data_IF_318099173688
#
_entry.id   IF_318099173688
#
_cell.length_a   1.000
_cell.length_b   1.000
_cell.length_c   1.000
_cell.angle_alpha   90.00
_cell.angle_beta   90.00
_cell.angle_gamma   90.00
#
_symmetry.space_group_name_H-M   'P 1'
#
loop_
_entity.id
_entity.type
_entity.pdbx_description
1 polymer ?
#
# COMPACT_ATOMS: atom_id res chain seq x y z
N UNK A 1 17.41 -5.53 25.30
CA UNK A 1 16.75 -6.40 24.73
C UNK A 1 16.07 -6.42 23.40
N UNK A 2 16.95 -7.36 22.62
CA UNK A 2 16.60 -7.40 21.29
C UNK A 2 15.74 -6.39 20.14
N UNK A 3 15.93 -5.03 19.63
CA UNK A 3 14.85 -5.03 18.91
C UNK A 3 14.70 -5.40 17.65
N UNK A 4 13.78 -6.42 17.65
CA UNK A 4 13.30 -7.40 16.40
C UNK A 4 12.77 -6.53 15.58
N UNK A 5 13.54 -5.51 14.84
CA UNK A 5 12.74 -5.17 13.65
C UNK A 5 12.00 -5.90 13.20
N UNK A 6 10.50 -6.19 13.21
CA UNK A 6 9.73 -6.52 12.71
C UNK A 6 9.70 -6.33 10.99
N UNK A 7 9.32 -6.65 10.43
CA UNK A 7 9.16 -6.44 8.73
C UNK A 7 8.50 -5.01 8.73
N UNK A 8 8.77 -3.98 9.28
CA UNK A 8 8.50 -2.83 9.32
C UNK A 8 9.31 -1.45 8.77
N UNK A 9 8.56 -1.10 8.15
CA UNK A 9 9.34 -0.35 7.16
C UNK A 9 9.14 1.45 8.01
N UNK A 10 10.36 1.73 8.02
CA UNK A 10 10.23 2.92 9.21
C UNK A 10 11.75 4.00 8.61
N UNK A 11 11.32 4.78 7.36
CA UNK A 11 12.51 6.13 7.36
C UNK A 11 13.21 6.64 8.22
N UNK A 12 14.69 6.75 7.89
CA UNK A 12 15.71 7.52 8.93
C UNK A 12 14.77 8.70 9.32
N UNK A 13 14.97 9.49 8.55
CA UNK A 13 14.14 10.82 8.40
C UNK A 13 12.98 11.45 9.23
N UNK A 14 12.65 10.52 9.37
CA UNK A 14 11.43 10.55 10.77
C UNK A 14 11.57 11.31 11.60
N UNK A 15 11.95 11.45 12.93
CA UNK A 15 12.11 11.68 13.84
C UNK A 15 12.29 13.59 13.43
N UNK A 16 13.38 14.01 12.99
CA UNK A 16 13.17 15.06 12.40
C UNK A 16 12.38 15.43 11.48
N UNK A 17 11.43 15.30 11.35
CA UNK A 17 10.20 15.79 10.17
C UNK A 17 9.07 15.45 11.42
N UNK A 18 9.16 15.06 12.53
CA UNK A 18 7.84 14.68 13.79
C UNK A 18 8.34 16.08 14.66
N UNK A 19 9.51 16.29 14.70
CA UNK A 19 9.67 17.45 15.47
C UNK A 19 9.53 18.91 15.06
N UNK A 20 10.25 19.00 13.74
CA UNK A 20 9.98 19.91 12.45
C UNK A 20 8.32 19.91 13.14
N UNK A 21 7.44 19.00 12.96
CA UNK A 21 5.86 19.31 12.73
C UNK A 21 5.37 19.56 14.32
N UNK A 22 6.06 19.38 15.12
CA UNK A 22 5.48 19.73 16.78
C UNK A 22 6.07 20.88 16.55
N UNK A 23 7.32 21.57 16.05
CA UNK A 23 7.16 22.61 16.55
C UNK A 23 7.31 23.71 15.62
N UNK A 24 6.06 23.42 14.61
CA UNK A 24 5.21 24.32 13.66
C UNK A 24 6.40 24.67 12.53
N UNK A 25 7.43 23.76 12.20
CA UNK A 25 8.60 24.66 11.19
C UNK A 25 8.23 23.10 10.08
N UNK A 26 7.57 22.66 10.16
CA UNK A 26 6.92 21.95 9.09
C UNK A 26 5.39 21.83 8.73
N UNK A 27 4.96 22.18 7.00
CA UNK A 27 3.55 22.59 7.21
C UNK A 27 3.20 20.92 6.15
N UNK A 28 2.50 20.43 7.00
CA UNK A 28 1.61 19.06 6.29
C UNK A 28 1.14 19.34 4.71
N UNK A 29 1.60 18.36 3.80
CA UNK A 29 1.07 18.58 2.25
C UNK A 29 -0.33 18.10 2.26
N UNK A 30 -0.86 18.08 1.48
CA UNK A 30 -2.23 18.02 1.57
C UNK A 30 -2.19 16.32 1.05
N UNK A 31 -2.89 15.54 1.65
CA UNK A 31 -2.58 13.81 0.97
C UNK A 31 -3.45 13.80 0.00
N UNK A 32 -2.76 12.82 -1.46
CA UNK A 32 -3.22 12.78 -2.60
C UNK A 32 -4.59 11.67 -2.55
N UNK A 33 -5.47 11.51 -2.81
CA UNK A 33 -6.73 10.24 -3.23
C UNK A 33 -6.09 9.44 -3.28
N UNK A 34 -6.02 8.17 -2.83
CA UNK A 34 -5.53 7.05 -3.59
C UNK A 34 -6.68 5.81 -3.21
N UNK A 35 -6.91 4.43 -4.34
CA UNK A 35 -7.41 3.41 -3.88
C UNK A 35 -6.45 1.90 -3.97
N UNK A 36 -6.55 0.89 -3.35
CA UNK A 36 -5.61 -0.04 -3.27
C UNK A 36 -6.66 -1.52 -2.98
N UNK A 37 -6.71 -2.25 -4.04
CA UNK A 37 -7.78 -3.32 -4.02
C UNK A 37 -6.69 -4.22 -3.30
N UNK A 38 -7.11 -5.43 -2.39
CA UNK A 38 -7.20 -6.41 -1.49
C UNK A 38 -7.99 -7.66 -2.70
N UNK A 39 -7.20 -8.02 -3.73
CA UNK A 39 -7.42 -8.92 -4.38
C UNK A 39 -7.77 -10.06 -3.96
N UNK A 40 -8.92 -11.49 -4.03
CA UNK A 40 -9.00 -12.06 -3.14
C UNK A 40 -9.21 -13.58 -4.26
N UNK A 41 -8.63 -14.45 -3.90
CA UNK A 41 -9.43 -16.15 -4.10
C UNK A 41 -9.18 -17.19 -3.42
N UNK A 42 -9.96 -18.22 -3.48
CA UNK A 42 -9.75 -19.12 -2.38
C UNK A 42 -9.03 -20.31 -3.17
N UNK A 43 -8.03 -20.49 -1.74
CA UNK A 43 -7.30 -21.50 -2.64
C UNK A 43 -8.13 -23.10 -2.34
N UNK A 44 -7.37 -23.42 -2.81
CA UNK A 44 -7.97 -25.28 -2.72
C UNK A 44 -7.87 -26.19 -1.60
N UNK A 45 -6.76 -25.56 -0.88
CA UNK A 45 -6.39 -26.43 0.77
C UNK A 45 -7.21 -25.60 1.62
N UNK A 46 -8.51 -25.05 1.02
CA UNK A 46 -9.57 -23.54 2.19
C UNK A 46 -9.01 -22.48 2.42
N UNK A 47 -9.91 -21.12 2.50
CA UNK A 47 -9.53 -19.91 2.87
C UNK A 47 -9.18 -19.07 1.85
N UNK A 48 -9.29 -17.87 2.14
CA UNK A 48 -8.68 -17.38 0.76
C UNK A 48 -7.49 -16.91 0.63
N UNK A 49 -6.71 -16.55 -0.29
CA UNK A 49 -5.26 -16.25 -0.74
C UNK A 49 -5.74 -14.44 -1.20
N UNK A 50 -4.75 -13.75 -0.64
CA UNK A 50 -4.41 -12.59 -1.45
C UNK A 50 -3.39 -12.58 -2.66
N UNK A 51 -3.90 -11.25 -3.42
CA UNK A 51 -2.38 -11.21 -4.30
C UNK A 51 -1.72 -9.86 -3.70
N UNK A 52 -0.35 -10.40 -3.79
CA UNK A 52 0.11 -9.19 -3.47
C UNK A 52 1.08 -8.90 -3.79
N UNK A 53 2.16 -7.72 -4.83
CA UNK A 53 3.29 -7.15 -5.37
C UNK A 53 3.82 -6.41 -4.22
N UNK A 54 5.43 -7.39 -5.13
CA UNK A 54 6.42 -6.40 -4.48
C UNK A 54 6.79 -5.35 -5.54
N UNK A 55 6.89 -4.14 -4.80
CA UNK A 55 7.39 -3.21 -4.87
C UNK A 55 9.16 -3.30 -5.36
N UNK A 56 9.58 -2.91 -6.53
CA UNK A 56 10.44 -2.92 -6.93
C UNK A 56 11.68 -2.47 -6.22
N UNK A 57 13.24 -3.11 -5.59
CA UNK A 57 14.46 -2.84 -4.64
C UNK A 57 14.54 -1.10 -4.90
N UNK A 58 14.21 -0.65 -5.89
CA UNK A 58 15.06 0.38 -6.82
C UNK A 58 14.22 1.90 -6.19
N UNK A 59 12.70 1.80 -5.54
CA UNK A 59 11.76 2.47 -5.61
C UNK A 59 12.48 3.10 -4.41
N UNK A 60 12.48 5.09 -4.66
CA UNK A 60 12.60 5.48 -3.78
C UNK A 60 11.80 5.29 -2.42
N UNK A 61 10.72 4.86 -2.25
CA UNK A 61 9.94 4.64 -1.12
C UNK A 61 9.22 3.55 -1.17
N UNK A 62 9.27 3.24 0.08
CA UNK A 62 8.83 1.68 0.24
C UNK A 62 9.43 0.35 -0.94
N UNK A 63 10.79 0.63 -0.94
CA UNK A 63 11.46 -0.44 -1.96
C UNK A 63 11.22 -1.50 -1.36
N UNK A 64 11.13 -2.55 -2.15
CA UNK A 64 11.20 -4.45 -2.04
C UNK A 64 9.84 -4.78 -0.57
N UNK A 65 9.06 -3.52 -0.10
CA UNK A 65 7.67 -3.82 0.58
C UNK A 65 6.83 -4.22 -0.48
N UNK A 66 6.29 -5.30 -0.20
CA UNK A 66 5.10 -6.08 0.25
C UNK A 66 3.85 -5.32 -0.51
N UNK A 67 2.66 -4.81 -0.96
CA UNK A 67 1.58 -3.82 -1.18
C UNK A 67 0.39 -5.09 -1.93
N UNK A 68 -0.52 -4.21 -2.06
CA UNK A 68 -1.70 -4.59 -3.19
C UNK A 68 -1.59 -3.87 -4.31
N UNK A 69 -2.43 -4.33 -5.34
CA UNK A 69 -2.73 -3.27 -6.36
C UNK A 69 -3.59 -1.87 -6.32
N UNK A 70 -3.08 -0.71 -6.49
CA UNK A 70 -3.43 0.49 -6.09
C UNK A 70 -2.58 1.67 -6.66
N UNK A 71 -3.12 2.95 -6.70
CA UNK A 71 -2.26 4.29 -6.82
C UNK A 71 -3.36 5.41 -6.40
N UNK A 72 -2.88 6.47 -6.97
CA UNK A 72 -3.38 7.22 -6.93
C UNK A 72 -4.94 7.75 -8.11
N UNK A 73 -5.76 8.93 -7.08
CA UNK A 73 -7.07 9.15 -8.26
C UNK A 73 -6.00 9.79 -9.18
N UNK A 74 -6.52 10.00 -10.55
CA UNK A 74 -5.53 10.20 -11.83
C UNK A 74 -7.59 11.40 -12.32
N UNK A 75 -6.82 12.57 -12.48
CA UNK A 75 -7.87 13.61 -12.72
C UNK A 75 -9.07 12.66 -14.07
N UNK A 76 -8.41 12.27 -15.32
CA UNK A 76 -9.47 10.97 -15.66
C UNK A 76 -10.12 10.54 -15.00
N UNK A 77 -10.00 9.82 -13.48
CA UNK A 77 -11.49 9.11 -12.94
C UNK A 77 -12.37 10.24 -13.10
N UNK A 78 -12.57 11.31 -13.31
CA UNK A 78 -13.69 12.46 -12.67
C UNK A 78 -14.98 12.29 -14.39
N UNK A 79 -14.10 11.14 -15.40
CA UNK A 79 -14.87 10.98 -16.61
C UNK A 79 -15.84 10.52 -16.26
N UNK A 80 -17.31 10.66 -16.73
CA UNK A 80 -18.39 9.55 -16.33
C UNK A 80 -18.23 8.07 -16.61
N UNK A 81 -18.42 7.39 -16.27
CA UNK A 81 -18.51 6.11 -16.76
C UNK A 81 -19.91 5.15 -16.73
N UNK A 82 -20.17 4.12 -17.34
CA UNK A 82 -21.48 3.17 -17.57
C UNK A 82 -21.00 2.71 -16.35
N UNK A 83 -22.15 2.68 -15.49
CA UNK A 83 -21.81 1.94 -13.60
C UNK A 83 -23.13 0.87 -13.52
N UNK A 84 -22.85 -0.51 -12.83
CA UNK A 84 -23.58 -1.26 -11.95
C UNK A 84 -23.37 -1.56 -10.54
N UNK A 85 -24.34 -1.77 -9.44
CA UNK A 85 -24.07 -1.79 -8.14
C UNK A 85 -24.50 -1.01 -7.56
N UNK A 86 -23.95 -0.50 -6.51
CA UNK A 86 -24.54 0.71 -5.29
C UNK A 86 -24.02 1.71 -6.10
N UNK A 87 -25.21 2.74 -5.73
CA UNK A 87 -25.21 4.18 -6.76
C UNK A 87 -23.81 5.09 -6.50
N UNK A 88 -23.68 5.80 -6.73
CA UNK A 88 -22.31 6.78 -6.64
C UNK A 88 -22.32 7.32 -5.32
N UNK A 89 -24.21 7.82 -4.72
CA UNK A 89 -24.63 8.36 -3.95
C UNK A 89 -24.36 7.33 -2.67
N UNK A 90 -24.71 5.68 -3.04
CA UNK A 90 -24.34 4.97 -1.96
C UNK A 90 -22.94 4.70 -1.81
N UNK A 91 -22.23 5.13 -2.57
CA UNK A 91 -20.74 5.18 -2.10
C UNK A 91 -19.81 6.36 -1.42
N UNK A 92 -20.58 7.57 -1.91
CA UNK A 92 -20.90 8.56 -1.05
C UNK A 92 -20.85 8.76 -0.04
N UNK A 93 -21.37 7.83 0.43
CA UNK A 93 -21.80 7.76 1.71
C UNK A 93 -21.30 6.72 2.75
N UNK A 94 -20.93 5.52 2.11
CA UNK A 94 -20.52 4.51 2.47
C UNK A 94 -18.53 5.02 2.58
N UNK A 95 -18.29 5.98 2.24
CA UNK A 95 -16.63 6.54 2.58
C UNK A 95 -16.96 8.07 3.11
N UNK A 96 -17.79 8.85 2.87
CA UNK A 96 -17.78 9.85 3.70
C UNK A 96 -16.93 11.03 2.82
N UNK A 97 -17.73 11.06 1.86
CA UNK A 97 -17.54 11.86 0.95
C UNK A 97 -18.21 12.38 -0.39
N UNK A 98 -18.14 13.34 -1.34
CA UNK A 98 -19.64 13.69 -1.92
C UNK A 98 -19.22 12.83 -3.43
N UNK A 99 -20.67 12.71 -3.86
CA UNK A 99 -20.50 11.46 -4.89
C UNK A 99 -19.62 11.87 -6.32
N UNK A 100 -19.34 12.98 -6.71
CA UNK A 100 -18.18 12.83 -7.64
C UNK A 100 -16.81 12.23 -7.27
N UNK A 101 -16.40 12.58 -5.96
CA UNK A 101 -15.05 12.13 -5.09
C UNK A 101 -15.51 10.03 -5.09
N UNK A 102 -16.89 9.73 -4.97
CA UNK A 102 -16.48 8.49 -4.81
C UNK A 102 -16.64 7.69 -5.89
N UNK A 103 -16.88 8.01 -6.86
CA UNK A 103 -16.88 7.92 -8.64
C UNK A 103 -15.41 7.73 -8.56
N UNK A 104 -14.58 8.87 -8.79
CA UNK A 104 -13.10 8.53 -9.03
C UNK A 104 -12.57 8.07 -8.03
N UNK A 105 -12.78 7.58 -6.65
CA UNK A 105 -11.76 6.44 -6.39
C UNK A 105 -12.13 5.34 -6.25
N UNK A 106 -13.81 5.01 -6.89
CA UNK A 106 -14.12 3.46 -6.98
C UNK A 106 -13.34 3.11 -8.39
N UNK A 107 -13.11 4.24 -9.45
CA UNK A 107 -12.83 4.24 -10.82
C UNK A 107 -11.32 3.90 -10.52
N UNK A 108 -10.65 4.41 -9.82
CA UNK A 108 -9.12 4.53 -9.65
C UNK A 108 -9.10 2.98 -8.86
N UNK A 109 -9.58 2.62 -8.27
CA UNK A 109 -9.69 1.09 -7.45
C UNK A 109 -9.72 -0.22 -9.17
N UNK A 110 -10.35 0.39 -9.57
CA UNK A 110 -10.79 -1.09 -10.86
C UNK A 110 -9.41 -0.59 -11.56
N UNK A 111 -9.21 0.52 -11.93
CA UNK A 111 -8.23 1.09 -13.37
C UNK A 111 -6.96 0.38 -12.27
N UNK A 112 -6.81 1.06 -11.75
CA UNK A 112 -5.40 0.49 -10.90
C UNK A 112 -5.80 -1.09 -10.86
N UNK A 113 -6.22 -2.21 -10.69
CA UNK A 113 -6.34 -3.56 -10.50
C UNK A 113 -6.21 -3.98 -11.80
N UNK A 114 -6.63 -3.17 -12.66
CA UNK A 114 -6.25 -3.67 -14.35
C UNK A 114 -4.77 -3.49 -15.03
N UNK A 115 -4.01 -2.21 -14.08
CA UNK A 115 -3.31 -1.74 -15.21
C UNK A 115 -1.75 -2.68 -14.27
N UNK A 116 -2.42 -3.29 -12.96
CA UNK A 116 -1.09 -3.44 -12.10
C UNK A 116 -1.34 -5.28 -12.46
N UNK A 117 -2.42 -5.52 -12.30
CA UNK A 117 -2.55 -7.01 -12.34
C UNK A 117 -3.29 -7.47 -13.49
N UNK A 118 -3.97 -6.86 -14.39
CA UNK A 118 -4.58 -7.41 -15.79
C UNK A 118 -6.04 -8.07 -15.24
N UNK A 119 -6.25 -7.59 -14.01
CA UNK A 119 -7.87 -8.14 -14.04
C UNK A 119 -8.83 -6.98 -13.68
N UNK A 120 -9.57 -7.01 -14.58
CA UNK A 120 -10.88 -6.04 -14.45
C UNK A 120 -12.14 -6.16 -13.72
N UNK A 121 -12.62 -5.53 -12.88
CA UNK A 121 -13.77 -5.36 -12.21
C UNK A 121 -14.42 -4.61 -12.95
N UNK A 122 -15.11 -5.33 -14.15
CA UNK A 122 -16.08 -4.66 -15.48
C UNK A 122 -17.11 -5.68 -16.28
N UNK A 123 -17.78 -5.85 -17.11
CA UNK A 123 -18.56 -6.42 -17.48
C UNK A 123 -19.39 -5.39 -18.73
N UNK A 124 -20.13 -6.65 -19.44
CA UNK A 124 -21.11 -6.04 -20.66
C UNK A 124 -22.63 -5.59 -20.05
N UNK A 125 -22.40 -6.01 -18.85
CA UNK A 125 -23.95 -5.82 -18.44
C UNK A 125 -23.61 -5.52 -16.71
N UNK A 126 -24.90 -5.61 -15.74
CA UNK A 126 -24.99 -5.31 -14.42
C UNK A 126 -24.89 -6.79 -13.75
N UNK A 127 -25.27 -7.73 -14.21
CA UNK A 127 -25.08 -9.12 -13.92
C UNK A 127 -23.72 -10.16 -14.26
N UNK A 128 -22.90 -9.37 -15.55
CA UNK A 128 -21.87 -10.23 -16.46
C UNK A 128 -20.57 -9.38 -15.85
N UNK A 129 -19.69 -10.37 -16.25
CA UNK A 129 -17.86 -9.73 -16.07
C UNK A 129 -17.30 -10.51 -17.49
N UNK A 130 -16.06 -9.37 -17.68
CA UNK A 130 -15.63 -9.93 -18.39
C UNK A 130 -14.81 -11.37 -18.06
N UNK A 131 -14.78 -12.28 -18.53
CA UNK A 131 -14.29 -13.56 -18.31
C UNK A 131 -12.67 -13.74 -18.82
N UNK A 132 -12.07 -13.02 -19.78
CA UNK A 132 -10.62 -13.15 -20.05
C UNK A 132 -10.22 -11.94 -20.72
N UNK A 133 -9.29 -11.00 -19.84
CA UNK A 133 -8.69 -10.30 -20.37
C UNK A 133 -6.97 -10.08 -20.86
N UNK A 134 -6.82 -11.59 -21.40
CA UNK A 134 -5.60 -11.86 -21.89
C UNK A 134 -5.23 -11.89 -23.05
N UNK A 135 -5.92 -11.38 -23.98
CA UNK A 135 -5.84 -11.03 -25.48
C UNK A 135 -5.10 -9.67 -25.74
N UNK A 136 -4.24 -9.99 -26.95
CA UNK A 136 -3.28 -8.83 -27.36
C UNK A 136 -3.70 -7.58 -27.56
N UNK A 137 -5.15 -7.62 -27.88
CA UNK A 137 -5.87 -5.96 -27.77
C UNK A 137 -6.19 -5.69 -26.30
N UNK A 138 -6.14 -6.55 -24.87
CA UNK A 138 -6.32 -6.06 -23.49
C UNK A 138 -5.07 -5.53 -23.11
N UNK A 139 -4.11 -6.17 -23.67
CA UNK A 139 -2.56 -5.58 -22.96
C UNK A 139 -2.35 -4.70 -23.84
N UNK A 140 -2.58 -4.44 -25.10
CA UNK A 140 -2.39 -2.83 -25.69
C UNK A 140 -3.33 -1.94 -25.35
N UNK A 141 -4.73 -2.00 -24.44
CA UNK A 141 -5.20 -1.30 -23.85
C UNK A 141 -4.73 -1.13 -22.69
N UNK A 142 -4.37 -1.85 -21.76
CA UNK A 142 -3.54 -1.90 -20.51
C UNK A 142 -2.52 -0.95 -20.60
N UNK A 143 -1.85 -1.48 -21.54
CA UNK A 143 -0.37 -0.21 -21.54
C UNK A 143 -0.36 0.84 -21.68
N UNK A 144 -1.42 1.52 -22.69
CA UNK A 144 -2.26 2.30 -22.77
C UNK A 144 -2.61 3.27 -21.87
N UNK A 145 -3.30 2.33 -20.62
CA UNK A 145 -3.78 2.92 -19.85
C UNK A 145 -2.65 3.76 -18.95
N UNK A 146 -1.98 2.35 -18.49
CA UNK A 146 -0.08 2.45 -17.61
C UNK A 146 0.40 3.99 -17.91
N UNK A 147 0.54 3.76 -19.35
CA UNK A 147 0.77 5.08 -20.22
C UNK A 147 0.43 6.70 -20.16
N UNK A 148 -0.89 6.42 -19.81
CA UNK A 148 -2.02 7.70 -19.55
C UNK A 148 -2.56 8.31 -20.74
N UNK A 149 -2.10 7.81 -22.01
CA UNK A 149 -2.54 7.86 -23.68
C UNK A 149 -4.12 7.83 -23.46
N UNK A 150 -4.64 6.49 -22.62
CA UNK A 150 -6.26 6.30 -22.33
C UNK A 150 -6.72 7.03 -21.47
N UNK A 151 -7.69 6.80 -21.63
CA UNK A 151 -8.87 7.32 -20.53
C UNK A 151 -9.59 6.27 -20.00
N UNK A 152 -9.21 5.50 -18.63
CA UNK A 152 -10.79 4.53 -17.97
C UNK A 152 -11.60 4.50 -18.62
N UNK A 153 -12.51 5.61 -18.48
CA UNK A 153 -13.66 6.21 -19.16
C UNK A 153 -14.09 5.82 -20.63
N UNK A 154 -12.77 6.18 -21.23
CA UNK A 154 -12.73 6.09 -23.16
C UNK A 154 -12.53 4.25 -23.22
N UNK A 155 -11.83 3.85 -22.26
CA UNK A 155 -11.32 2.07 -22.41
C UNK A 155 -13.12 1.65 -22.11
N UNK A 156 -13.72 1.73 -21.33
CA UNK A 156 -14.39 0.92 -20.87
C UNK A 156 -15.92 1.76 -21.78
N UNK A 157 -16.08 2.88 -22.93
CA UNK A 157 -16.55 3.22 -23.11
C UNK A 157 -16.75 2.18 -24.33
N UNK A 158 -15.31 2.39 -25.48
CA UNK A 158 -14.70 2.08 -26.87
C UNK A 158 -15.12 0.38 -26.55
N UNK A 159 -15.26 -0.45 -25.44
CA UNK A 159 -15.36 -2.02 -25.57
C UNK A 159 -17.21 -2.28 -24.59
N UNK A 160 -17.83 -1.06 -24.76
CA UNK A 160 -19.46 -1.25 -24.13
C UNK A 160 -19.21 -1.82 -22.79
N UNK A 161 -18.52 -1.65 -21.97
CA UNK A 161 -18.48 -2.12 -20.83
C UNK A 161 -18.52 -1.35 -19.65
N UNK A 162 -19.41 -1.97 -18.26
CA UNK A 162 -19.75 -1.08 -17.35
C UNK A 162 -18.96 -1.30 -16.00
N UNK A 163 -18.81 0.06 -15.37
CA UNK A 163 -17.69 -0.64 -14.37
C UNK A 163 -19.06 -1.40 -12.88
N UNK A 164 -18.44 -2.65 -12.45
CA UNK A 164 -19.07 -3.06 -11.76
C UNK A 164 -18.88 -2.65 -10.13
N UNK A 165 -19.33 -1.44 -9.28
CA UNK A 165 -19.08 -1.06 -8.27
C UNK A 165 -19.49 -2.48 -7.48
N UNK A 166 -20.16 -3.28 -7.33
CA UNK A 166 -21.02 -4.15 -6.76
C UNK A 166 -19.99 -5.49 -6.18
N UNK A 167 -18.78 -5.95 -6.67
CA UNK A 167 -17.42 -6.56 -6.91
C UNK A 167 -16.35 -5.79 -6.50
N UNK A 168 -16.70 -5.01 -5.57
CA UNK A 168 -15.81 -3.88 -4.38
C UNK A 168 -16.63 -3.95 -2.94
N UNK A 169 -15.81 -3.94 -2.15
CA UNK A 169 -16.01 -3.43 -0.74
C UNK A 169 -15.11 -3.18 -0.25
N UNK A 170 -15.62 -1.98 0.35
CA UNK A 170 -14.54 -0.91 1.19
C UNK A 170 -14.38 -1.30 2.34
N UNK A 171 -12.81 -1.55 2.91
CA UNK A 171 -11.99 -2.54 3.70
C UNK A 171 -11.88 -1.70 4.89
N UNK A 172 -11.13 -0.42 4.36
CA UNK A 172 -10.41 0.54 5.23
C UNK A 172 -9.68 1.84 4.90
N UNK A 173 -9.51 2.90 5.55
CA UNK A 173 -8.99 3.69 5.13
C UNK A 173 -7.83 4.42 6.31
N UNK A 174 -7.02 4.98 5.16
CA UNK A 174 -5.37 5.06 5.76
C UNK A 174 -4.78 6.47 5.03
N UNK A 175 -4.40 7.09 6.14
CA UNK A 175 -3.95 8.37 5.91
C UNK A 175 -2.66 8.37 6.10
N UNK A 176 -1.71 8.58 5.55
CA UNK A 176 -0.80 9.18 5.52
C UNK A 176 0.25 9.97 5.88
N UNK A 177 0.66 9.82 7.71
CA UNK A 177 1.25 10.35 8.22
C UNK A 177 1.62 12.44 7.88
N UNK A 178 1.23 12.94 9.15
CA UNK A 178 1.23 14.85 8.20
C UNK A 178 2.62 15.03 8.52
N UNK A 179 3.77 14.38 9.14
CA UNK A 179 4.97 14.55 8.63
C UNK A 179 5.69 13.67 7.78
N UNK A 180 5.09 13.65 6.92
CA UNK A 180 5.37 12.59 5.44
C UNK A 180 5.28 13.92 4.41
N UNK A 181 6.15 13.91 3.04
CA UNK A 181 6.17 14.67 2.29
C UNK A 181 5.23 14.75 1.07
N UNK A 182 5.25 13.13 1.11
CA UNK A 182 4.21 12.39 0.08
C UNK A 182 3.02 11.55 1.00
N UNK A 183 2.09 12.40 1.17
CA UNK A 183 1.46 11.84 2.09
C UNK A 183 -0.17 10.96 0.55
N UNK A 184 -0.73 10.27 1.35
CA UNK A 184 -2.03 9.45 0.45
C UNK A 184 -3.28 9.98 1.65
N UNK A 185 -4.11 9.70 1.26
CA UNK A 185 -5.66 9.33 1.67
C UNK A 185 -5.90 7.92 1.31
N UNK A 186 -6.04 6.72 1.18
CA UNK A 186 -6.08 5.68 0.92
C UNK A 186 -7.43 5.01 1.14
N UNK A 187 -7.84 4.75 0.65
CA UNK A 187 -9.44 4.01 0.45
C UNK A 187 -8.36 2.64 0.20
N UNK A 188 -8.94 1.24 0.88
CA UNK A 188 -8.81 -0.16 0.89
C UNK A 188 -9.86 -0.88 0.37
N UNK A 189 -9.68 -1.58 -0.10
CA UNK A 189 -11.47 -2.40 -1.01
C UNK A 189 -10.76 -3.68 -0.68
N UNK A 190 -11.88 -4.65 -0.98
CA UNK A 190 -11.73 -6.21 -1.32
C UNK A 190 -12.14 -6.40 -2.76
N UNK A 191 -12.18 -7.27 -3.44
CA UNK A 191 -12.42 -7.92 -4.18
C UNK A 191 -12.33 -9.15 -4.64
N UNK A 192 -13.05 -10.41 -4.74
CA UNK A 192 -12.91 -11.63 -5.11
C UNK A 192 -12.41 -11.73 -6.64
N UNK A 193 -11.29 -12.44 -7.44
CA UNK A 193 -11.56 -12.80 -8.31
C UNK A 193 -11.94 -13.00 -9.44
N UNK A 194 -12.78 -12.47 -10.49
CA UNK A 194 -14.06 -12.72 -10.95
C UNK A 194 -13.30 -14.13 -11.66
N UNK A 195 -14.55 -14.68 -12.23
CA UNK A 195 -14.29 -16.34 -13.08
C UNK A 195 -13.70 -16.04 -14.10
N UNK A 196 -12.77 -16.63 -14.51
CA UNK A 196 -11.97 -16.89 -15.61
C UNK A 196 -10.84 -15.93 -15.61
N UNK A 197 -10.60 -15.12 -15.47
CA UNK A 197 -9.76 -13.78 -15.10
C UNK A 197 -8.54 -14.56 -14.21
N UNK A 198 -7.04 -13.98 -14.63
CA UNK A 198 -6.05 -14.45 -14.54
C UNK A 198 -5.63 -12.93 -13.87
N UNK A 199 -4.54 -13.46 -12.77
CA UNK A 199 -3.60 -12.06 -12.88
C UNK A 199 -2.61 -12.36 -13.69
N UNK A 200 -1.68 -10.91 -13.96
CA UNK A 200 -0.57 -10.84 -15.13
C UNK A 200 0.82 -11.86 -14.71
N UNK A 201 1.33 -12.32 -14.95
CA UNK A 201 2.72 -13.28 -14.59
C UNK A 201 3.72 -12.05 -14.08
N UNK A 202 3.90 -11.94 -12.99
CA UNK A 202 5.05 -11.16 -12.50
C UNK A 202 6.17 -12.64 -11.74
N UNK A 203 7.74 -12.20 -12.32
CA UNK A 203 8.68 -13.12 -11.69
C UNK A 203 9.95 -12.59 -13.07
N UNK A 204 10.98 -13.49 -12.47
CA UNK A 204 12.38 -13.31 -12.99
C UNK A 204 12.17 -13.96 -14.48
N UNK A 205 11.31 -15.11 -15.20
CA UNK A 205 11.15 -15.61 -16.36
C UNK A 205 10.42 -14.84 -16.67
N UNK A 206 9.68 -13.07 -16.41
CA UNK A 206 9.66 -12.42 -17.72
C UNK A 206 10.33 -11.76 -18.69
N UNK A 207 11.33 -11.98 -18.30
CA UNK A 207 12.10 -11.90 -19.80
C UNK A 207 11.80 -11.81 -21.12
N UNK A 208 11.46 -10.73 -21.78
CA UNK A 208 10.67 -10.97 -23.14
C UNK A 208 12.10 -12.00 -24.07
N UNK A 209 11.21 -13.11 -24.32
CA UNK A 209 11.74 -13.72 -25.31
C UNK A 209 11.50 -12.85 -26.54
N UNK A 210 12.66 -13.64 -27.72
CA UNK A 210 12.41 -12.82 -28.86
C UNK A 210 10.88 -13.41 -29.09
N UNK A 211 9.84 -12.00 -29.02
CA UNK A 211 8.77 -12.02 -29.45
C UNK A 211 7.98 -12.11 -28.07
N UNK A 212 8.46 -11.86 -27.21
CA UNK A 212 7.42 -11.48 -26.00
C UNK A 212 6.81 -10.37 -25.56
N UNK A 213 5.20 -10.26 -25.40
CA UNK A 213 4.61 -9.14 -25.04
C UNK A 213 4.71 -8.79 -23.86
N UNK A 214 5.02 -7.61 -23.56
CA UNK A 214 5.57 -7.21 -22.13
C UNK A 214 4.21 -6.85 -20.84
N UNK A 215 4.16 -8.08 -20.03
CA UNK A 215 3.14 -7.77 -19.12
C UNK A 215 3.29 -7.66 -17.57
N UNK A 216 4.69 -7.10 -17.55
CA UNK A 216 5.12 -7.12 -16.43
C UNK A 216 5.10 -5.62 -16.10
N UNK A 217 4.61 -5.22 -15.02
CA UNK A 217 4.17 -3.93 -14.17
C UNK A 217 5.78 -3.15 -14.13
N UNK A 218 6.29 -2.09 -14.40
CA UNK A 218 7.46 -1.41 -13.90
C UNK A 218 7.51 -1.04 -12.88
N UNK A 219 6.43 -1.28 -11.94
CA UNK A 219 6.64 -1.19 -10.30
C UNK A 219 7.24 -1.96 -9.58
N UNK A 220 6.54 -3.49 -10.14
CA UNK A 220 6.68 -4.29 -9.11
C UNK A 220 7.87 -5.51 -9.75
N UNK A 221 8.59 -6.51 -8.77
CA UNK A 221 9.28 -7.60 -9.72
C UNK A 221 8.71 -8.82 -9.49
N UNK A 222 7.90 -8.74 -8.19
CA UNK A 222 7.74 -10.09 -8.33
C UNK A 222 5.76 -10.10 -7.75
N UNK A 223 5.30 -10.76 -8.21
CA UNK A 223 3.82 -11.03 -7.85
C UNK A 223 3.65 -12.32 -7.21
N UNK A 224 2.63 -12.39 -5.74
CA UNK A 224 2.23 -13.70 -4.86
C UNK A 224 0.92 -13.34 -4.56
N UNK A 225 0.76 -15.15 -4.61
CA UNK A 225 -0.49 -15.50 -4.01
C UNK A 225 -0.73 -15.86 -3.14
N UNK A 226 -0.84 -15.17 -1.62
CA UNK A 226 -0.14 -15.78 0.13
C UNK A 226 -1.49 -15.69 0.45
N UNK A 227 -1.49 -16.59 1.82
CA UNK A 227 -2.81 -16.49 2.83
C UNK A 227 -2.42 -15.19 3.82
N UNK A 228 -3.42 -14.83 3.83
CA UNK A 228 -2.89 -13.89 5.08
C UNK A 228 -2.27 -14.31 6.13
N UNK A 229 -2.95 -15.16 6.73
CA UNK A 229 -2.19 -15.45 7.77
C UNK A 229 -0.17 -15.95 7.50
N UNK A 230 0.00 -16.34 6.33
CA UNK A 230 1.38 -17.04 5.79
C UNK A 230 2.10 -15.41 5.74
N UNK A 231 1.14 -14.56 5.15
CA UNK A 231 1.79 -13.20 5.11
C UNK A 231 2.12 -12.66 6.43
N UNK A 232 1.40 -12.56 7.03
CA UNK A 232 1.68 -11.94 8.22
C UNK A 232 2.54 -12.34 9.22
N UNK A 233 2.80 -14.03 9.03
CA UNK A 233 4.24 -14.33 9.99
C UNK A 233 5.23 -14.48 9.43
N UNK A 234 5.02 -14.28 7.65
CA UNK A 234 6.34 -13.32 7.06
C UNK A 234 7.04 -12.42 7.42
N UNK A 235 6.16 -11.17 8.03
CA UNK A 235 6.41 -9.94 8.09
C UNK A 235 6.61 -10.14 9.48
N UNK A 236 5.84 -10.87 10.52
CA UNK A 236 6.72 -10.92 12.03
C UNK A 236 7.96 -11.34 12.45
N UNK A 237 8.76 -12.33 11.04
CA UNK A 237 9.97 -12.89 11.16
C UNK A 237 11.10 -11.61 10.33
N UNK A 238 10.19 -11.02 10.10
CA UNK A 238 10.99 -9.80 9.40
C UNK A 238 11.46 -10.22 8.02
N UNK A 239 10.71 -11.08 7.10
CA UNK A 239 11.20 -11.73 5.66
C UNK A 239 10.24 -10.96 4.64
N UNK A 240 8.89 -10.41 5.11
CA UNK A 240 7.97 -9.66 4.39
C UNK A 240 8.17 -8.07 4.89
N UNK A 241 9.13 -7.16 4.24
CA UNK A 241 8.93 -6.47 4.61
C UNK A 241 7.38 -5.54 4.06
N UNK A 242 6.37 -4.62 4.59
CA UNK A 242 5.11 -3.98 4.70
C UNK A 242 4.96 -3.05 5.30
N UNK A 243 4.23 -2.01 4.76
CA UNK A 243 3.72 -0.95 5.74
C UNK A 243 2.58 -1.13 6.82
N UNK A 244 2.72 -0.64 7.67
CA UNK A 244 1.60 -0.43 9.27
C UNK A 244 0.17 -1.01 7.93
N UNK A 245 -0.25 -0.33 7.22
CA UNK A 245 -1.76 -0.41 6.62
C UNK A 245 -1.69 -2.18 6.08
N UNK A 246 -0.98 -2.38 5.39
CA UNK A 246 -0.50 -3.65 4.22
C UNK A 246 -0.82 -4.40 5.64
N UNK A 247 0.22 -4.92 6.81
CA UNK A 247 -0.16 -6.03 7.57
C UNK A 247 -1.56 -6.15 8.94
N UNK A 248 -2.09 -4.60 9.18
CA UNK A 248 -3.51 -4.32 9.34
C UNK A 248 -4.12 -5.08 8.93
N UNK A 249 -4.62 -5.05 7.43
CA UNK A 249 -5.27 -5.33 6.18
C UNK A 249 -5.19 -6.68 6.05
N UNK A 250 -4.00 -7.70 6.27
CA UNK A 250 -4.15 -9.06 6.45
C UNK A 250 -4.11 -9.62 7.63
N UNK A 251 -4.07 -9.20 8.84
CA UNK A 251 -4.84 -9.40 10.20
C UNK A 251 -6.36 -9.35 9.86
N UNK A 252 -6.69 -8.30 9.46
CA UNK A 252 -8.38 -7.94 9.66
C UNK A 252 -8.63 -9.21 8.67
N UNK A 253 -8.43 -10.00 8.15
CA UNK A 253 -8.70 -10.66 6.78
C UNK A 253 -8.61 -12.38 7.31
N UNK A 254 -7.53 -12.55 8.15
CA UNK A 254 -7.55 -13.98 8.97
C UNK A 254 -8.69 -14.66 9.01
N UNK A 255 -9.79 -13.64 10.09
CA UNK A 255 -10.95 -14.33 10.27
C UNK A 255 -12.29 -15.21 9.49
N UNK A 256 -11.79 -15.30 8.04
CA UNK A 256 -12.56 -15.13 7.08
C UNK A 256 -12.42 -16.63 5.91
N UNK A 257 -13.20 -17.30 6.17
CA UNK A 257 -12.95 -19.01 5.44
C UNK A 257 -13.29 -18.88 4.39
N UNK A 258 -13.62 -17.59 3.49
CA UNK A 258 -13.83 -17.51 1.85
C UNK A 258 -13.18 -15.70 1.54
N UNK A 259 -12.96 -16.06 0.55
CA UNK A 259 -13.27 -14.44 -0.13
C UNK A 259 -14.48 -14.11 -0.75
N UNK A 260 -15.68 -14.84 -0.66
CA UNK A 260 -16.89 -14.30 -0.37
C UNK A 260 -17.53 -13.19 0.53
N UNK A 261 -17.08 -14.72 1.84
CA UNK A 261 -17.23 -14.08 3.16
C UNK A 261 -16.67 -12.70 3.67
N UNK A 262 -15.13 -12.57 3.34
CA UNK A 262 -14.38 -11.69 3.42
C UNK A 262 -15.23 -10.33 2.75
N UNK A 263 -15.67 -10.22 1.04
CA UNK A 263 -16.60 -9.23 0.46
C UNK A 263 -17.50 -9.17 0.94
N UNK A 264 -18.32 -9.69 1.79
CA UNK A 264 -20.00 -9.73 2.20
C UNK A 264 -19.58 -8.83 3.46
N UNK A 265 -18.65 -9.16 4.78
CA UNK A 265 -18.13 -8.49 5.59
C UNK A 265 -17.68 -7.10 5.38
N UNK A 266 -17.23 -6.65 4.06
CA UNK A 266 -16.97 -4.88 3.80
C UNK A 266 -18.18 -4.24 4.10
N UNK A 267 -19.19 -4.71 4.08
CA UNK A 267 -20.36 -3.03 4.23
C UNK A 267 -20.46 -3.34 5.51
N UNK A 268 -20.31 -3.64 6.59
CA UNK A 268 -20.01 -3.62 8.62
C UNK A 268 -18.52 -2.90 8.61
N UNK A 269 -17.23 -2.92 7.54
CA UNK A 269 -16.03 -1.82 8.18
C UNK A 269 -16.55 -1.02 8.42
N UNK A 270 -15.54 0.04 9.87
CA UNK A 270 -15.61 0.79 9.90
C UNK A 270 -14.30 1.90 9.00
N UNK A 271 -14.56 2.51 8.20
CA UNK A 271 -13.82 3.41 7.22
C UNK A 271 -13.60 4.90 8.30
N UNK A 272 -13.61 4.99 9.39
CA UNK A 272 -12.90 6.03 9.93
C UNK A 272 -11.23 6.04 9.91
N UNK A 273 -10.73 7.17 9.45
CA UNK A 273 -9.17 7.05 8.86
C UNK A 273 -8.04 7.05 10.09
N UNK A 274 -7.39 5.73 9.81
CA UNK A 274 -6.05 5.64 10.75
C UNK A 274 -5.27 6.51 10.41
N UNK A 275 -5.10 7.04 11.14
CA UNK A 275 -3.93 8.55 11.21
C UNK A 275 -2.54 8.15 12.14
N UNK A 276 -1.63 8.15 11.56
CA UNK A 276 -0.30 7.94 12.77
C UNK A 276 -0.39 9.26 13.28
N UNK A 277 -0.30 9.07 14.82
CA UNK A 277 -0.26 9.99 15.73
C UNK A 277 1.24 10.14 16.57
N UNK A 278 1.97 11.32 16.18
CA UNK A 278 3.52 11.33 16.98
C UNK A 278 3.14 12.08 18.19
N UNK A 279 3.90 12.21 19.67
CA UNK A 279 3.51 12.57 20.77
C UNK A 279 5.02 13.05 21.35
N UNK A 280 5.20 13.84 21.39
CA UNK A 280 6.74 14.33 22.42
C UNK A 280 6.49 14.24 23.73
N UNK A 281 7.18 12.91 24.30
CA UNK A 281 6.87 12.61 25.57
C UNK A 281 7.94 12.84 26.30
N UNK A 282 8.39 13.80 27.37
CA UNK A 282 9.89 13.43 28.48
C UNK A 282 10.98 13.38 27.38
N UNK A 283 10.76 13.92 26.11
CA UNK A 283 12.37 14.25 24.88
C UNK A 283 12.17 13.08 23.63
N UNK A 284 11.14 11.78 24.08
CA UNK A 284 11.19 10.50 23.36
C UNK A 284 10.21 11.12 22.38
N UNK A 285 10.06 10.65 21.56
CA UNK A 285 9.10 10.58 20.38
C UNK A 285 8.16 9.41 20.34
N UNK A 286 7.01 9.36 20.52
CA UNK A 286 6.05 8.54 20.53
C UNK A 286 5.17 8.02 19.48
N UNK A 287 5.42 7.34 18.46
CA UNK A 287 4.55 7.22 17.22
C UNK A 287 3.65 6.63 17.70
N UNK A 288 2.20 6.62 16.86
CA UNK A 288 1.20 5.29 17.07
C UNK A 288 0.57 5.19 16.39
N UNK A 289 -0.74 4.37 15.93
CA UNK A 289 -2.02 4.19 15.40
C UNK A 289 -3.07 3.57 15.88
N UNK A 290 -3.96 4.51 16.49
CA UNK A 290 -5.08 4.07 17.21
C UNK A 290 -5.78 2.70 16.57
N UNK A 291 -6.03 2.08 17.76
CA UNK A 291 -6.66 0.70 17.29
C UNK A 291 -5.42 -0.46 16.62
N UNK A 292 -4.10 0.05 16.74
CA UNK A 292 -2.82 -0.75 15.69
C UNK A 292 -1.59 -0.45 17.10
N UNK A 293 -2.01 -1.15 18.10
CA UNK A 293 -0.83 -0.86 18.87
C UNK A 293 0.20 -1.53 18.61
N UNK A 294 0.40 -2.61 17.53
CA UNK A 294 1.53 -3.41 17.39
C UNK A 294 2.59 -2.57 16.78
N UNK A 295 1.68 -1.44 16.24
CA UNK A 295 2.80 -0.01 15.10
C UNK A 295 3.86 0.64 16.07
N UNK A 296 3.47 0.65 17.84
CA UNK A 296 3.74 1.99 18.39
C UNK A 296 5.67 2.04 18.74
N UNK A 297 6.11 3.12 18.42
CA UNK A 297 7.78 2.95 18.78
C UNK A 297 7.68 3.89 19.41
N UNK A 298 8.75 3.87 20.50
CA UNK A 298 9.22 4.86 20.72
C UNK A 298 10.87 5.20 20.25
N UNK A 299 11.24 6.57 19.47
CA UNK A 299 12.25 6.88 19.42
C UNK A 299 12.51 7.77 20.32
N UNK A 300 14.04 7.67 20.92
CA UNK A 300 15.01 8.16 21.45
C UNK A 300 15.37 8.94 21.10
N UNK A 301 15.55 10.40 22.25
CA UNK A 301 16.44 11.34 21.67
C UNK A 301 17.98 10.87 21.32
N UNK A 302 18.48 11.66 19.65
CA UNK A 302 19.56 11.19 19.30
C UNK A 302 20.50 11.79 20.68
N UNK A 303 21.75 11.75 21.27
CA UNK A 303 22.12 12.40 21.91
C UNK A 303 22.65 13.11 21.14
N UNK A 304 22.74 14.45 20.76
CA UNK A 304 23.45 15.43 19.90
C UNK A 304 24.66 15.14 20.28
N UNK A 305 25.45 15.09 19.45
CA UNK A 305 27.13 14.86 19.90
C UNK A 305 27.99 16.08 21.03
N UNK A 306 28.20 15.11 22.35
CA UNK A 306 29.09 15.67 23.25
C UNK A 306 30.32 16.45 22.43
N UNK A 307 31.02 17.47 22.38
CA UNK A 307 32.10 17.62 22.01
C UNK A 307 33.23 16.97 22.86
N UNK A 308 33.63 15.79 22.35
CA UNK A 308 34.33 14.80 22.65
C UNK A 308 35.95 15.59 24.04
N UNK A 309 35.91 15.62 25.11
CA UNK A 309 36.94 16.16 25.55
C UNK A 309 38.13 15.33 25.32
N UNK A 310 38.77 16.18 24.45
CA UNK A 310 40.16 15.75 23.92
C UNK A 310 40.80 15.46 25.14
N UNK A 311 41.19 14.73 25.93
CA UNK A 311 42.10 14.05 27.24
C UNK A 311 43.51 13.42 26.10
N UNK A 312 44.06 14.64 25.72
CA UNK A 312 45.39 14.32 25.60
C UNK A 312 46.30 14.08 26.53
N UNK A 313 46.72 12.63 26.62
CA UNK A 313 47.96 12.25 27.58
C UNK A 313 48.87 13.49 27.08
N UNK A 314 49.39 13.87 28.35
CA UNK A 314 50.64 14.41 28.06
C UNK A 314 51.65 13.98 28.35
N UNK A 315 52.29 13.01 27.78
CA UNK A 315 53.63 12.61 28.21
C UNK A 315 54.82 13.70 28.76
N UNK A 316 55.01 12.98 29.68
CA UNK A 316 56.64 13.57 30.43
C UNK A 316 57.02 12.73 31.72
N UNK A 317 57.95 12.65 31.62
CA UNK A 317 58.83 11.56 32.45
C UNK A 317 59.32 11.81 33.87
N UNK A 318 59.03 11.48 35.05
CA UNK A 318 59.13 11.62 36.49
C UNK A 318 60.88 11.48 36.46
N UNK A 319 61.70 12.17 37.55
CA UNK A 319 62.95 11.98 37.16
C UNK A 319 63.68 10.93 38.22
N UNK A 320 64.55 10.51 37.93
CA UNK A 320 65.20 9.63 38.93
C UNK A 320 66.35 10.24 39.81
N UNK A 321 66.00 10.10 40.83
CA UNK A 321 66.91 10.55 41.90
C UNK A 321 67.28 9.32 42.62
N UNK A 322 68.62 8.71 43.12
CA UNK A 322 69.06 8.29 43.44
C UNK A 322 70.75 7.98 43.44
N UNK A 323 71.66 8.75 43.99
CA UNK A 323 72.66 8.96 44.68
C UNK A 323 74.15 8.05 44.89
N UNK A 324 74.99 8.11 45.34
CA UNK A 324 76.27 7.70 44.97
C UNK A 324 77.12 6.56 45.19
N UNK A 325 78.02 6.31 44.72
CA UNK A 325 79.60 5.40 45.30
C UNK A 325 80.41 5.49 44.06
#
# INVERSE_FOLDING_TARGET
>A
MSSTTNGQWYPPEWPDRIRALANGELTPAEPRRAATVLLLRDAASGGPTVHMLRRRTSMAFAGGAYAYPGGSVDPRDERPVAWAGPSRAQWAVRMGVDPATAQTIVCAAVRETFEESGVLLAGPSAETVVTDTTGEDWEADRAALVAHELSFADFLGRRGLVLRSDLLGAWARWITPEFEPRRYDTWFFVAALPEGQRTLPQGPAASPGPGGTPGASTEADLAVWIRPEEAAAGYDRGELLMMPPTIATLRSLQPYATAADALGAAEAQNLTPVLAQARLVGGEIELSWPGHDEFTKHIAQDDDGAPGDGHSPSDSPSPSGGTPA
#
